data_IF_896597225849
#
_entry.id   IF_896597225849
#
_cell.length_a   1.000
_cell.length_b   1.000
_cell.length_c   1.000
_cell.angle_alpha   90.00
_cell.angle_beta   90.00
_cell.angle_gamma   90.00
#
_symmetry.space_group_name_H-M   'P 1'
#
loop_
_entity.id
_entity.type
_entity.pdbx_description
1 polymer ?
#
# COMPACT_ATOMS: atom_id res chain seq x y z
N UNK A 1 -17.92 -1.18 17.53
CA UNK A 1 -16.17 -1.74 17.40
C UNK A 1 -15.55 -1.04 18.19
N UNK A 2 -14.30 -1.42 18.06
CA UNK A 2 -13.43 -1.33 19.21
C UNK A 2 -12.41 0.24 18.50
N UNK A 3 -11.16 0.16 18.82
CA UNK A 3 -10.42 0.88 18.47
C UNK A 3 -8.91 0.71 18.05
N UNK A 4 -8.24 0.28 16.63
CA UNK A 4 -6.99 -0.45 16.36
C UNK A 4 -5.68 1.02 16.95
N UNK A 5 -6.12 2.36 17.37
CA UNK A 5 -4.87 3.10 17.81
C UNK A 5 -4.29 2.68 18.88
N UNK A 6 -5.04 2.45 20.25
CA UNK A 6 -4.79 2.20 21.27
C UNK A 6 -3.96 0.13 21.72
N UNK A 7 -4.25 -0.06 20.26
CA UNK A 7 -3.43 -1.55 20.43
C UNK A 7 -1.83 -1.92 21.00
N UNK A 8 -1.77 -2.81 21.61
CA UNK A 8 -0.28 -2.78 21.91
C UNK A 8 0.32 -4.50 21.81
N UNK A 9 2.07 -4.39 21.71
CA UNK A 9 1.96 -5.39 20.77
C UNK A 9 2.09 -6.46 22.48
N UNK A 10 1.93 -7.83 22.10
CA UNK A 10 1.42 -8.86 22.90
C UNK A 10 0.06 -8.26 24.07
N UNK A 11 -1.37 -7.93 23.18
CA UNK A 11 -2.52 -7.78 23.20
C UNK A 11 -3.40 -8.58 22.89
N UNK A 12 -3.91 -9.94 23.74
CA UNK A 12 -4.77 -11.03 23.56
C UNK A 12 -5.95 -10.72 22.41
N UNK A 13 -5.86 -11.16 21.08
CA UNK A 13 -6.90 -11.16 20.18
C UNK A 13 -7.49 -12.67 19.82
N UNK A 14 -8.70 -12.42 19.25
CA UNK A 14 -9.34 -13.54 18.34
C UNK A 14 -9.74 -13.47 17.69
N UNK A 15 -9.32 -13.99 16.37
CA UNK A 15 -9.82 -14.40 15.02
C UNK A 15 -10.82 -15.26 14.73
N UNK A 16 -11.89 -14.73 14.28
CA UNK A 16 -13.62 -15.25 13.82
C UNK A 16 -12.99 -15.54 12.64
N UNK A 17 -13.64 -16.43 11.87
CA UNK A 17 -13.12 -16.46 10.30
C UNK A 17 -13.65 -17.91 10.03
N UNK A 18 -13.92 -18.25 8.21
CA UNK A 18 -14.60 -19.51 7.86
C UNK A 18 -13.38 -20.29 7.13
N UNK A 19 -11.90 -20.49 7.44
CA UNK A 19 -11.02 -20.78 6.95
C UNK A 19 -11.85 -22.97 6.35
N UNK A 20 -10.90 -22.43 4.77
CA UNK A 20 -11.62 -23.69 4.56
C UNK A 20 -13.04 -24.06 4.03
N UNK A 21 -13.50 -22.90 4.19
CA UNK A 21 -15.52 -23.21 4.05
C UNK A 21 -15.77 -23.88 5.13
N UNK A 22 -14.64 -23.74 6.73
CA UNK A 22 -15.55 -24.20 8.21
C UNK A 22 -16.11 -22.85 8.47
N UNK A 23 -16.88 -23.04 8.37
CA UNK A 23 -18.00 -22.17 9.17
C UNK A 23 -17.87 -21.82 10.54
N UNK A 24 -17.87 -20.21 11.02
CA UNK A 24 -18.00 -20.27 12.62
C UNK A 24 -16.03 -20.49 13.32
N UNK A 25 -15.01 -20.63 12.45
CA UNK A 25 -13.75 -21.08 13.67
C UNK A 25 -13.40 -19.93 13.78
N UNK A 26 -12.62 -19.96 15.46
CA UNK A 26 -12.35 -19.53 16.34
C UNK A 26 -10.70 -19.86 16.69
N UNK A 27 -9.82 -18.79 16.42
CA UNK A 27 -8.18 -19.03 16.84
C UNK A 27 -7.90 -17.83 17.62
N UNK A 28 -7.10 -17.53 18.39
CA UNK A 28 -6.72 -17.23 19.39
C UNK A 28 -5.39 -17.10 19.35
N UNK A 29 -4.48 -15.57 19.83
CA UNK A 29 -2.79 -15.51 19.48
C UNK A 29 -3.31 -13.90 20.19
N UNK A 30 -2.14 -13.36 19.81
CA UNK A 30 -1.83 -12.29 20.10
C UNK A 30 -1.16 -11.47 19.26
N UNK A 31 -1.40 -9.74 19.19
CA UNK A 31 -0.73 -8.93 18.39
C UNK A 31 0.82 -8.82 18.47
N UNK A 32 1.47 -9.65 17.31
CA UNK A 32 2.94 -9.74 17.28
C UNK A 32 3.54 -8.80 16.57
N UNK A 33 2.99 -7.36 16.02
CA UNK A 33 3.61 -6.41 15.70
C UNK A 33 2.09 -5.31 15.15
N UNK A 34 2.93 -4.00 14.92
CA UNK A 34 1.84 -2.77 14.54
C UNK A 34 2.68 -2.08 13.70
N UNK A 35 1.67 -1.01 12.80
CA UNK A 35 2.24 -0.23 11.71
C UNK A 35 2.82 -1.22 10.79
N UNK A 36 3.17 -2.16 10.04
CA UNK A 36 3.10 -3.11 9.56
C UNK A 36 3.12 -2.72 8.59
N UNK A 37 4.29 -3.20 6.97
CA UNK A 37 3.73 -3.19 5.45
C UNK A 37 3.59 -4.45 4.91
N UNK A 38 3.06 -4.64 4.41
CA UNK A 38 2.79 -5.95 3.72
C UNK A 38 2.24 -5.68 1.98
N UNK A 39 2.81 -6.67 1.30
CA UNK A 39 2.52 -7.17 -0.30
C UNK A 39 0.95 -7.48 -0.39
N UNK A 40 -0.18 -6.84 -1.11
CA UNK A 40 -1.57 -7.72 -1.87
C UNK A 40 -1.27 -8.62 -2.61
N UNK A 41 -1.69 -9.74 -2.22
CA UNK A 41 -2.00 -10.51 -3.92
C UNK A 41 -2.03 -9.75 -5.36
N UNK A 42 -2.32 -8.48 -5.32
CA UNK A 42 -2.59 -7.50 -6.74
C UNK A 42 -0.95 -6.65 -6.67
N UNK A 43 -0.07 -7.19 -5.66
CA UNK A 43 1.18 -6.14 -5.83
C UNK A 43 1.01 -5.21 -5.13
N UNK A 44 -0.12 -4.61 -4.61
CA UNK A 44 0.24 -3.18 -4.39
C UNK A 44 0.51 -3.33 -2.55
N UNK A 45 0.95 -2.42 -2.11
CA UNK A 45 1.24 -2.32 -0.87
C UNK A 45 -0.04 -1.86 -0.01
N UNK A 46 -0.03 -2.75 1.32
CA UNK A 46 -0.73 -2.39 2.46
C UNK A 46 -0.31 -1.66 3.80
N UNK A 47 -0.23 -0.19 4.10
CA UNK A 47 0.20 0.23 5.78
C UNK A 47 -0.38 -0.17 6.60
N UNK A 48 0.27 0.05 7.59
CA UNK A 48 0.00 -0.07 8.53
C UNK A 48 -1.17 -1.29 9.06
N UNK A 49 -0.64 -2.36 8.72
CA UNK A 49 -1.15 -3.72 9.54
C UNK A 49 -1.23 -4.16 10.73
N UNK A 50 -1.99 -4.61 11.13
CA UNK A 50 -1.92 -5.23 12.73
C UNK A 50 -1.19 -6.59 12.28
N UNK A 51 -0.16 -6.64 12.96
CA UNK A 51 0.52 -8.40 12.76
C UNK A 51 0.13 -9.28 13.62
N UNK A 52 -0.63 -10.48 14.03
CA UNK A 52 -0.81 -11.71 15.09
C UNK A 52 -0.24 -13.02 14.81
N UNK A 53 -0.01 -13.94 15.64
CA UNK A 53 0.33 -14.94 15.51
C UNK A 53 -1.46 -16.17 15.76
N UNK A 54 -2.65 -15.46 15.91
CA UNK A 54 -3.33 -15.91 15.76
C UNK A 54 -3.60 -16.97 14.23
N UNK A 55 -4.03 -18.18 14.53
CA UNK A 55 -4.05 -18.98 13.14
C UNK A 55 -4.80 -18.66 12.25
N UNK A 56 -4.78 -18.16 11.03
CA UNK A 56 -5.34 -17.70 10.02
C UNK A 56 -4.84 -18.29 8.54
N UNK A 57 -6.14 -18.92 8.07
CA UNK A 57 -5.84 -19.83 7.25
C UNK A 57 -6.83 -19.55 5.70
N UNK A 58 -6.59 -20.00 3.90
CA UNK A 58 -7.56 -19.86 3.26
C UNK A 58 -8.71 -19.60 3.49
N UNK A 59 -9.48 -18.28 2.83
CA UNK A 59 -10.98 -19.11 4.10
C UNK A 59 -11.11 -17.90 4.83
N UNK A 60 -9.85 -17.33 5.85
CA UNK A 60 -9.96 -16.43 7.08
C UNK A 60 -10.07 -14.43 6.62
N UNK A 61 -9.68 -14.24 5.43
CA UNK A 61 -9.48 -13.11 4.56
C UNK A 61 -11.32 -12.87 5.03
N UNK A 62 -11.44 -11.10 5.34
CA UNK A 62 -12.89 -10.80 5.54
C UNK A 62 -13.10 -11.09 6.86
N UNK A 63 -13.01 -12.31 7.81
CA UNK A 63 -13.05 -12.51 8.65
C UNK A 63 -12.84 -11.47 9.44
N UNK A 64 -13.22 -11.44 10.76
CA UNK A 64 -12.76 -10.29 11.98
C UNK A 64 -11.79 -10.44 13.19
N UNK A 65 -11.06 -10.03 13.56
CA UNK A 65 -9.92 -9.82 14.65
C UNK A 65 -10.75 -8.84 15.74
N UNK A 66 -10.68 -9.19 16.59
CA UNK A 66 -11.12 -8.98 18.21
C UNK A 66 -10.25 -8.81 19.52
N UNK A 67 -10.58 -8.00 20.21
CA UNK A 67 -9.50 -8.01 21.42
C UNK A 67 -10.21 -8.51 22.54
N UNK A 68 -9.97 -8.54 23.49
CA UNK A 68 -9.99 -9.38 24.71
C UNK A 68 -12.10 -8.85 25.08
N UNK A 69 -12.06 -7.92 24.96
CA UNK A 69 -13.48 -7.69 25.56
C UNK A 69 -14.76 -7.96 24.18
N UNK A 70 -14.15 -8.63 22.85
CA UNK A 70 -15.24 -8.87 21.81
C UNK A 70 -15.12 -8.05 21.22
N UNK A 71 -14.62 -6.78 21.01
CA UNK A 71 -14.71 -6.15 20.51
C UNK A 71 -13.74 -5.68 18.40
N UNK A 72 -14.53 -5.42 17.78
CA UNK A 72 -14.01 -5.12 16.41
C UNK A 72 -12.37 -4.20 16.36
N UNK A 73 -10.88 -4.89 15.94
CA UNK A 73 -10.33 -4.18 16.11
C UNK A 73 -9.58 -4.65 14.58
N UNK A 74 -9.79 -5.47 13.73
CA UNK A 74 -8.99 -5.19 12.71
C UNK A 74 -10.19 -6.54 11.50
N UNK A 75 -9.66 -6.49 10.10
CA UNK A 75 -10.16 -7.41 9.73
C UNK A 75 -9.28 -8.35 8.83
N UNK A 76 -9.13 -9.64 8.92
CA UNK A 76 -8.14 -10.28 8.23
C UNK A 76 -8.12 -9.99 7.18
N UNK A 77 -6.28 -10.13 6.65
CA UNK A 77 -6.66 -9.96 5.68
C UNK A 77 -5.59 -10.92 4.82
N UNK A 78 -6.03 -11.51 3.45
CA UNK A 78 -5.49 -12.66 3.24
C UNK A 78 -3.63 -11.80 2.49
N UNK A 79 -2.69 -12.34 2.55
CA UNK A 79 -1.72 -12.30 2.06
C UNK A 79 -1.01 -12.56 1.27
N UNK A 80 -0.27 -12.57 0.39
CA UNK A 80 0.70 -13.49 -0.40
C UNK A 80 1.82 -13.83 0.30
N UNK A 81 1.54 -14.84 0.69
CA UNK A 81 2.53 -15.75 1.55
C UNK A 81 2.93 -16.71 0.84
N UNK A 82 4.40 -17.13 0.47
CA UNK A 82 4.66 -18.29 0.09
C UNK A 82 4.58 -19.13 1.04
N UNK A 83 3.42 -19.99 0.53
CA UNK A 83 2.14 -20.75 1.45
C UNK A 83 3.04 -22.12 2.08
N UNK A 84 4.16 -22.14 1.93
CA UNK A 84 5.55 -23.08 2.65
C UNK A 84 6.54 -22.71 3.61
N UNK A 85 6.07 -21.31 4.26
CA UNK A 85 7.12 -20.94 5.44
C UNK A 85 6.29 -19.86 6.52
N UNK A 86 5.38 -19.63 6.34
CA UNK A 86 4.99 -18.32 7.34
C UNK A 86 3.74 -19.73 8.21
N UNK A 87 3.65 -20.13 8.90
CA UNK A 87 3.41 -20.58 10.44
C UNK A 87 3.04 -19.63 11.22
N UNK A 88 2.04 -19.36 11.65
CA UNK A 88 2.30 -17.98 13.21
C UNK A 88 2.39 -16.74 12.61
N UNK A 89 2.14 -16.60 11.57
CA UNK A 89 2.03 -14.98 10.92
C UNK A 89 0.51 -14.53 10.24
N UNK A 90 -0.09 -13.77 10.80
CA UNK A 90 -1.17 -13.38 10.33
C UNK A 90 -1.04 -11.70 10.32
N UNK A 91 -1.67 -10.82 9.21
CA UNK A 91 -2.35 -9.95 9.06
C UNK A 91 -4.33 -9.40 9.17
N UNK A 92 -3.83 -8.26 9.82
CA UNK A 92 -5.19 -7.62 9.66
C UNK A 92 -5.31 -5.96 9.19
N UNK A 93 -6.18 -5.71 9.00
CA UNK A 93 -6.12 -4.21 8.29
C UNK A 93 -7.08 -3.57 9.41
N UNK A 94 -6.63 -2.28 10.25
CA UNK A 94 -6.65 -1.46 11.31
C UNK A 94 -8.25 -1.12 11.30
N UNK A 95 -9.21 -1.57 12.18
CA UNK A 95 -10.56 -0.89 12.33
C UNK A 95 -11.02 0.25 11.79
N UNK A 96 -9.91 0.85 12.13
CA UNK A 96 -10.28 2.62 12.45
C UNK A 96 -9.68 3.05 10.66
N UNK A 97 -9.29 1.90 9.82
CA UNK A 97 -8.78 2.45 8.51
C UNK A 97 -10.47 1.62 7.54
N UNK A 98 -10.87 1.03 8.63
CA UNK A 98 -12.27 0.26 8.72
C UNK A 98 -13.46 1.28 8.36
N UNK A 99 -13.45 2.06 9.22
CA UNK A 99 -14.44 2.82 9.92
C UNK A 99 -14.12 4.62 8.56
N UNK A 100 -13.04 4.73 8.44
CA UNK A 100 -12.90 5.55 7.02
C UNK A 100 -13.25 5.67 5.62
N UNK A 101 -13.36 3.83 5.29
CA UNK A 101 -13.87 3.52 4.17
C UNK A 101 -14.92 2.99 4.11
N UNK A 102 -15.45 1.99 4.54
CA UNK A 102 -16.34 1.52 4.33
C UNK A 102 -17.77 2.44 4.35
N UNK A 103 -17.80 3.81 4.95
CA UNK A 103 -19.21 4.69 4.75
C UNK A 103 -19.37 4.93 3.64
N UNK A 104 -18.08 5.26 3.19
CA UNK A 104 -17.58 5.83 1.96
C UNK A 104 -18.28 4.46 0.64
N UNK A 105 -18.16 3.46 0.91
CA UNK A 105 -18.28 2.17 -0.13
C UNK A 105 -19.81 2.25 0.15
N UNK A 106 -20.18 2.43 0.69
CA UNK A 106 -21.66 2.32 1.16
C UNK A 106 -22.42 3.42 0.90
N UNK A 107 -22.31 4.39 0.94
CA UNK A 107 -22.69 5.69 0.25
C UNK A 107 -22.73 5.87 -1.65
N UNK A 108 -21.40 5.09 -2.09
CA UNK A 108 -21.27 5.36 -3.42
C UNK A 108 -20.80 3.95 -4.26
N UNK A 109 -21.10 2.87 -3.70
CA UNK A 109 -20.82 2.01 -3.81
C UNK A 109 -19.31 1.68 -3.98
N UNK A 110 -18.07 0.38 -4.74
CA UNK A 110 -16.98 0.41 -4.66
C UNK A 110 -16.39 1.85 -5.12
N UNK A 111 -15.44 1.95 -4.34
CA UNK A 111 -14.55 3.17 -4.20
C UNK A 111 -13.60 2.91 -5.21
N UNK A 112 -13.69 3.63 -6.79
CA UNK A 112 -12.25 3.14 -7.65
C UNK A 112 -10.99 4.24 -7.17
N UNK A 113 -10.52 2.96 -7.10
CA UNK A 113 -8.74 4.07 -6.53
C UNK A 113 -7.77 3.77 -7.99
N UNK A 114 -7.72 4.50 -8.69
CA UNK A 114 -7.00 4.80 -10.04
C UNK A 114 -5.23 3.86 -9.72
N UNK A 115 -5.13 2.39 -10.20
CA UNK A 115 -4.18 2.50 -10.36
C UNK A 115 -3.18 2.56 -11.51
N UNK A 116 -1.90 3.17 -11.02
CA UNK A 116 -1.04 3.39 -12.10
C UNK A 116 0.52 2.86 -12.53
N UNK A 117 0.49 1.74 -11.65
CA UNK A 117 1.26 0.73 -11.44
C UNK A 117 3.25 1.55 -11.04
N UNK A 118 2.62 2.44 -9.92
CA UNK A 118 3.87 2.80 -9.82
C UNK A 118 3.33 2.70 -7.95
N UNK A 119 4.69 2.56 -7.19
CA UNK A 119 4.90 2.54 -5.64
C UNK A 119 6.46 3.66 -4.96
N UNK A 120 5.66 4.76 -4.03
CA UNK A 120 6.50 5.53 -3.51
C UNK A 120 6.97 5.60 -1.94
N UNK A 121 8.23 5.72 -2.40
CA UNK A 121 8.93 5.93 -0.37
C UNK A 121 8.19 6.56 0.82
N UNK A 122 8.01 6.24 1.73
CA UNK A 122 7.46 7.10 2.61
C UNK A 122 8.37 8.33 2.84
N UNK A 123 7.52 9.34 3.60
CA UNK A 123 8.23 10.78 3.71
C UNK A 123 9.41 10.79 3.97
N UNK A 124 9.85 9.94 5.10
CA UNK A 124 11.35 9.76 6.11
C UNK A 124 11.97 9.27 4.97
N UNK A 125 11.93 8.27 4.30
CA UNK A 125 12.28 7.93 3.14
C UNK A 125 12.69 8.59 1.90
N UNK A 126 11.98 9.40 1.77
CA UNK A 126 12.19 10.14 0.39
C UNK A 126 13.07 11.50 1.32
N UNK A 127 12.96 12.27 2.13
CA UNK A 127 14.04 12.84 2.78
C UNK A 127 15.39 12.77 2.89
N UNK A 128 14.96 11.27 3.48
CA UNK A 128 16.61 10.89 3.60
C UNK A 128 17.83 10.79 2.16
N UNK A 129 16.94 10.37 1.19
CA UNK A 129 17.08 9.44 0.41
C UNK A 129 17.66 11.35 -1.01
N UNK A 130 16.84 12.38 -0.63
CA UNK A 130 17.08 13.39 -1.30
C UNK A 130 17.96 14.10 -0.60
N UNK A 131 18.46 13.92 0.62
CA UNK A 131 19.46 14.19 1.31
C UNK A 131 20.90 13.84 0.55
N UNK A 132 20.89 12.39 0.57
CA UNK A 132 22.24 11.88 -0.78
C UNK A 132 22.27 12.03 -1.78
N UNK A 133 21.61 13.09 -2.48
CA UNK A 133 21.55 13.56 -3.97
C UNK A 133 21.55 14.70 -3.81
N UNK A 134 21.57 15.41 -3.06
CA UNK A 134 21.16 16.92 -2.68
C UNK A 134 22.54 17.76 -3.44
N UNK A 135 23.75 17.13 -3.60
CA UNK A 135 24.96 18.38 -4.07
C UNK A 135 25.02 17.65 -6.03
N UNK A 136 24.09 16.58 -6.21
CA UNK A 136 23.77 16.42 -7.81
C UNK A 136 23.28 17.69 -8.34
N UNK A 137 23.72 17.81 -9.46
CA UNK A 137 23.14 18.78 -11.07
C UNK A 137 21.44 18.29 -10.79
N UNK A 138 20.65 18.81 -10.57
CA UNK A 138 19.61 19.35 -11.04
C UNK A 138 18.96 18.30 -9.77
N UNK A 139 19.39 18.37 -8.93
CA UNK A 139 18.56 17.35 -7.71
C UNK A 139 17.75 18.17 -7.22
N UNK A 140 16.32 17.53 -7.29
CA UNK A 140 15.26 18.42 -6.72
C UNK A 140 14.86 18.49 -5.02
N UNK A 141 14.76 19.66 -4.33
CA UNK A 141 14.55 19.96 -3.50
C UNK A 141 14.05 19.13 -2.45
N UNK A 142 12.75 18.86 -3.01
CA UNK A 142 11.77 18.36 -2.58
C UNK A 142 11.24 17.23 -3.06
N UNK A 143 9.92 16.48 -3.00
CA UNK A 143 9.32 15.57 -3.41
C UNK A 143 9.72 14.00 -2.85
N UNK A 144 8.72 13.33 -3.61
CA UNK A 144 8.58 11.37 -3.75
C UNK A 144 9.32 10.75 -4.08
N UNK A 145 10.20 9.78 -3.64
CA UNK A 145 10.74 9.49 -4.50
C UNK A 145 9.92 8.59 -4.77
N UNK A 146 9.58 7.92 -6.19
CA UNK A 146 9.59 6.76 -6.77
C UNK A 146 10.05 5.16 -6.48
N UNK A 147 9.77 4.04 -5.25
CA UNK A 147 10.24 3.04 -4.60
C UNK A 147 10.27 1.81 -5.51
N UNK A 148 9.33 1.34 -6.69
CA UNK A 148 8.92 0.67 -7.03
C UNK A 148 8.22 1.28 -8.42
N UNK A 149 8.42 0.17 -9.30
CA UNK A 149 7.23 1.05 -10.81
C UNK A 149 6.59 -0.67 -11.85
N UNK A 150 6.08 -1.17 -11.42
CA UNK A 150 4.90 -1.91 -11.98
C UNK A 150 5.67 -2.84 -13.76
N UNK A 151 6.43 -3.45 -14.25
CA UNK A 151 6.78 -3.78 -15.38
C UNK A 151 6.28 -3.89 -16.50
N UNK A 152 4.61 -4.12 -16.24
CA UNK A 152 3.70 -3.79 -17.14
C UNK A 152 2.91 -2.77 -17.68
N UNK A 153 2.86 -2.12 -16.25
CA UNK A 153 1.53 -0.77 -15.66
C UNK A 153 2.41 0.55 -16.72
N UNK A 154 0.91 1.14 -16.52
CA UNK A 154 0.96 2.44 -17.24
C UNK A 154 2.39 3.23 -16.76
N UNK A 155 2.60 3.58 -15.45
CA UNK A 155 3.86 4.52 -15.06
C UNK A 155 5.31 3.46 -15.82
N UNK A 156 5.44 2.34 -15.98
CA UNK A 156 6.54 1.70 -16.52
C UNK A 156 6.37 1.86 -18.44
N UNK A 157 5.03 2.47 -19.01
CA UNK A 157 4.94 2.81 -20.29
C UNK A 157 5.37 4.11 -20.09
N UNK A 158 4.76 4.66 -19.16
CA UNK A 158 4.78 6.18 -19.40
C UNK A 158 6.67 6.83 -19.16
N UNK A 159 7.54 5.49 -18.85
CA UNK A 159 8.98 5.88 -18.84
C UNK A 159 9.17 6.45 -17.17
N UNK A 160 8.50 6.21 -16.53
CA UNK A 160 8.40 6.39 -14.98
C UNK A 160 9.45 5.13 -14.18
N UNK A 161 10.63 5.70 -13.23
CA UNK A 161 11.50 4.60 -12.95
C UNK A 161 11.89 5.05 -11.78
N UNK A 162 11.98 3.79 -11.23
CA UNK A 162 11.77 3.41 -9.25
C UNK A 162 13.61 3.24 -9.35
N UNK A 163 13.56 3.94 -8.04
CA UNK A 163 15.11 3.34 -7.56
C UNK A 163 15.90 2.58 -7.36
N UNK A 164 17.07 2.34 -7.38
CA UNK A 164 17.42 1.34 -8.38
C UNK A 164 18.81 0.88 -7.14
N UNK A 165 19.39 -0.53 -6.75
CA UNK A 165 20.25 -0.79 -6.19
C UNK A 165 21.16 -1.14 -7.06
N UNK A 166 22.44 -0.56 -7.21
CA UNK A 166 23.23 -0.63 -8.09
C UNK A 166 24.66 -1.35 -7.20
N UNK A 167 24.61 -2.37 -7.70
CA UNK A 167 26.51 -3.00 -7.48
C UNK A 167 27.82 -2.12 -8.18
N UNK A 168 28.70 -1.81 -7.47
CA UNK A 168 29.84 -1.43 -7.89
C UNK A 168 30.71 -2.71 -7.73
N UNK A 169 31.84 -2.81 -8.70
CA UNK A 169 32.74 -3.62 -8.63
C UNK A 169 33.89 -3.92 -7.53
N UNK A 170 33.05 -3.92 -6.16
CA UNK A 170 34.16 -3.56 -4.85
C UNK A 170 32.88 -4.08 -4.05
N UNK A 171 31.60 -4.46 -3.76
CA UNK A 171 30.96 -5.18 -2.95
C UNK A 171 30.02 -3.91 -1.96
N UNK A 172 30.11 -2.75 -2.29
CA UNK A 172 29.45 -1.49 -1.67
C UNK A 172 27.83 -1.85 -2.69
N UNK A 173 26.61 -2.59 -2.16
CA UNK A 173 25.31 -2.13 -2.74
C UNK A 173 25.07 -0.31 -2.57
N UNK A 174 25.00 0.47 -3.52
CA UNK A 174 24.37 1.74 -4.24
C UNK A 174 23.06 1.57 -4.45
N UNK A 175 22.47 2.71 -3.22
CA UNK A 175 20.51 2.94 -3.70
C UNK A 175 20.87 4.44 -5.01
N UNK A 176 20.34 4.30 -5.96
CA UNK A 176 20.43 4.96 -6.53
C UNK A 176 18.91 5.92 -6.74
N UNK A 177 18.78 6.90 -6.52
CA UNK A 177 17.65 7.69 -6.87
C UNK A 177 17.36 8.14 -8.40
N UNK A 178 16.03 7.62 -8.75
CA UNK A 178 16.02 7.92 -10.58
C UNK A 178 15.15 9.16 -10.88
N UNK A 179 14.14 8.91 -10.51
CA UNK A 179 12.46 9.67 -10.53
C UNK A 179 11.91 10.12 -9.49
N UNK A 180 11.81 11.08 -9.01
CA UNK A 180 11.55 11.91 -7.91
C UNK A 180 9.98 12.91 -8.45
N UNK A 181 9.18 12.27 -7.79
CA UNK A 181 7.51 13.20 -8.28
C UNK A 181 7.79 14.37 -7.22
N UNK A 182 7.61 15.77 -8.21
CA UNK A 182 7.89 16.63 -7.06
C UNK A 182 6.04 17.54 -7.81
N UNK A 183 5.53 17.38 -8.57
CA UNK A 183 4.40 17.77 -8.81
C UNK A 183 3.30 16.64 -9.63
N UNK A 184 1.82 17.27 -9.52
CA UNK A 184 0.66 16.37 -9.85
C UNK A 184 -0.58 16.96 -10.41
N UNK A 185 -1.26 17.13 -11.02
CA UNK A 185 -1.83 17.69 -11.44
C UNK A 185 -1.70 18.88 -11.46
N UNK A 186 -0.62 19.76 -12.18
CA UNK A 186 -0.27 21.14 -11.17
C UNK A 186 -0.52 21.66 -10.32
N UNK A 187 0.10 20.73 -9.06
CA UNK A 187 -0.07 20.96 -7.76
C UNK A 187 1.20 20.72 -7.43
N UNK A 188 2.11 21.28 -6.45
CA UNK A 188 3.33 20.82 -6.13
C UNK A 188 3.07 19.88 -5.26
N UNK A 189 4.35 18.93 -4.83
CA UNK A 189 3.89 17.74 -3.80
C UNK A 189 5.02 17.55 -3.56
N UNK A 190 4.83 17.69 -2.52
CA UNK A 190 6.25 17.47 -1.13
C UNK A 190 6.34 16.27 -0.35
N UNK A 191 5.36 16.07 -0.31
CA UNK A 191 5.05 14.76 0.51
C UNK A 191 3.72 14.10 0.13
N UNK A 192 3.91 12.62 0.27
CA UNK A 192 3.09 11.60 -0.06
C UNK A 192 1.54 11.57 0.20
N UNK A 193 0.96 12.45 1.15
CA UNK A 193 -0.32 12.58 1.52
C UNK A 193 -0.74 13.53 0.41
N UNK A 194 0.39 14.35 0.11
CA UNK A 194 -0.28 15.41 -1.49
C UNK A 194 -0.68 14.63 -2.15
N UNK A 195 0.15 14.00 -2.92
CA UNK A 195 0.36 13.15 -3.80
C UNK A 195 -1.04 12.33 -3.64
N UNK A 196 -1.51 11.69 -2.55
CA UNK A 196 -2.57 10.87 -1.97
C UNK A 196 -3.76 11.43 -2.40
N UNK A 197 -3.83 13.05 -1.75
CA UNK A 197 -4.95 13.70 -2.08
C UNK A 197 -5.39 14.08 -3.69
N UNK A 198 -4.26 14.18 -4.46
CA UNK A 198 -4.48 14.16 -5.40
C UNK A 198 -5.48 12.87 -6.55
N UNK A 199 -4.53 12.22 -6.33
CA UNK A 199 -4.88 10.96 -6.93
C UNK A 199 -6.33 10.34 -6.31
N UNK A 200 -7.17 10.39 -4.89
CA UNK A 200 -7.95 9.81 -4.41
C UNK A 200 -9.54 11.78 -5.21
N UNK A 201 -8.43 12.76 -5.83
CA UNK A 201 -9.25 13.59 -6.35
C UNK A 201 -10.13 13.27 -8.05
N UNK A 202 -9.15 12.23 -8.19
CA UNK A 202 -9.19 12.05 -9.98
C UNK A 202 -10.74 11.49 -10.26
N UNK A 203 -11.24 11.24 -11.54
CA UNK A 203 -12.27 10.70 -11.72
C UNK A 203 -11.85 9.64 -12.32
N UNK A 204 -12.50 8.31 -12.53
CA UNK A 204 -12.66 7.30 -13.38
C UNK A 204 -12.59 7.10 -14.98
N UNK A 205 -11.24 7.08 -14.99
CA UNK A 205 -10.23 7.08 -16.34
C UNK A 205 -9.68 8.54 -16.41
N UNK A 206 -9.74 9.42 -16.00
CA UNK A 206 -8.66 10.63 -15.68
C UNK A 206 -7.51 10.31 -15.49
N UNK A 207 -6.24 10.87 -16.51
CA UNK A 207 -5.32 10.77 -16.91
C UNK A 207 -4.83 11.59 -16.00
N UNK A 208 -3.43 10.87 -15.17
CA UNK A 208 -2.74 11.26 -14.21
C UNK A 208 -1.82 12.37 -14.53
N UNK A 209 -1.33 13.29 -14.49
CA UNK A 209 0.10 14.19 -15.05
C UNK A 209 0.79 14.52 -13.70
N UNK A 210 1.96 13.94 -13.77
CA UNK A 210 2.99 14.21 -12.67
C UNK A 210 3.99 14.74 -13.33
N UNK A 211 4.66 16.05 -12.91
CA UNK A 211 5.95 16.80 -12.63
C UNK A 211 6.97 15.64 -12.35
N UNK A 212 7.86 15.38 -12.90
CA UNK A 212 8.64 14.47 -12.43
C UNK A 212 10.25 14.60 -12.51
N UNK A 213 10.97 14.86 -11.36
CA UNK A 213 12.21 15.37 -11.98
C UNK A 213 13.10 14.11 -11.57
N UNK A 214 13.99 14.20 -12.50
CA UNK A 214 15.12 12.77 -13.34
C UNK A 214 16.46 13.90 -13.53
N UNK A 215 17.40 12.90 -13.49
CA UNK A 215 19.05 13.49 -13.19
C UNK A 215 19.21 14.10 -14.53
N UNK A 216 18.24 14.18 -15.83
CA UNK A 216 18.27 15.32 -16.79
C UNK A 216 17.31 16.38 -16.88
N UNK A 217 16.71 16.69 -16.05
CA UNK A 217 15.87 18.19 -15.34
C UNK A 217 14.23 17.07 -15.65
N UNK A 218 13.68 18.17 -15.15
CA UNK A 218 12.14 17.88 -14.62
C UNK A 218 11.25 17.22 -16.41
N UNK A 219 10.53 16.92 -16.01
CA UNK A 219 9.76 16.13 -17.32
C UNK A 219 8.38 15.89 -16.66
N UNK A 220 7.54 16.54 -17.50
CA UNK A 220 6.32 15.93 -17.49
C UNK A 220 5.78 14.49 -18.00
N UNK A 221 5.04 13.66 -17.39
CA UNK A 221 4.53 12.39 -17.81
C UNK A 221 3.18 12.07 -17.33
N UNK A 222 2.39 11.86 -18.44
CA UNK A 222 1.03 11.71 -18.36
C UNK A 222 0.70 9.96 -18.52
N UNK A 223 0.12 9.69 -17.49
CA UNK A 223 -0.04 8.42 -17.11
C UNK A 223 -1.44 7.62 -17.15
N UNK A 224 -2.25 6.92 -18.10
CA UNK A 224 -3.65 6.66 -17.98
C UNK A 224 -3.57 5.25 -16.79
N UNK A 225 -4.54 5.64 -16.10
CA UNK A 225 -5.00 4.48 -15.21
C UNK A 225 -5.30 2.92 -15.75
N UNK A 226 -4.26 2.01 -14.87
CA UNK A 226 -4.57 0.87 -15.74
C UNK A 226 -6.34 0.69 -15.57
N UNK A 227 -6.51 0.06 -16.62
CA UNK A 227 -8.29 -0.02 -16.80
C UNK A 227 -9.18 -1.00 -15.67
N UNK A 228 -9.87 -0.44 -14.51
CA UNK A 228 -10.16 -1.16 -14.35
C UNK A 228 -11.69 -1.96 -14.86
N UNK A 229 -11.20 -3.21 -15.10
CA UNK A 229 -12.36 -3.90 -14.78
C UNK A 229 -13.55 -3.63 -14.75
N UNK A 230 -14.17 -2.68 -14.71
CA UNK A 230 -16.08 -2.60 -14.65
C UNK A 230 -16.22 -4.10 -13.98
N UNK A 231 -16.64 -4.30 -12.74
CA UNK A 231 -17.15 -5.52 -11.83
C UNK A 231 -18.44 -6.38 -12.92
N UNK A 232 -18.12 -7.35 -13.72
CA UNK A 232 -18.67 -8.18 -14.19
C UNK A 232 -19.52 -8.18 -12.97
N UNK A 233 -20.70 -8.01 -13.08
CA UNK A 233 -21.77 -8.15 -12.06
C UNK A 233 -21.53 -9.98 -12.83
N UNK A 234 -21.10 -10.77 -12.01
CA UNK A 234 -21.59 -11.93 -12.07
C UNK A 234 -22.70 -12.60 -11.56
N UNK A 235 -23.98 -12.22 -12.34
CA UNK A 235 -25.39 -13.26 -12.43
C UNK A 235 -24.80 -14.69 -13.18
N UNK A 236 -24.60 -15.17 -12.30
CA UNK A 236 -24.97 -16.57 -12.57
C UNK A 236 -25.27 -17.35 -10.90
N UNK A 237 -26.24 -18.01 -10.85
CA UNK A 237 -27.22 -18.84 -10.09
C UNK A 237 -26.18 -19.74 -9.22
#
# INVERSE_FOLDING_TARGET
>A
MGSSGDLSVGAQVFSVSCPYGLAHSLSVGYVSGLGRRIRSKSGQFIDAVIQTDAAMHPGSSGGTLLDDQGRMIGMNAAIHADSRRQVGVGFALPVDRLQEVVPAIMESGFRWEPSFGFVTASDVNSEALLGKIRDEPEAPKFGVVVAEVDGGGPAARAGLRAMQTVRSAGLEERLVVRDVIVGAMGQEVRKRAELSAVLRALDPGEVLVLLVAKPTGEVEISLKPAGGAAGAAGTDR
#
